data_IF_014260477862
#
_entry.id   IF_014260477862
#
_cell.length_a   1.000
_cell.length_b   1.000
_cell.length_c   1.000
_cell.angle_alpha   90.00
_cell.angle_beta   90.00
_cell.angle_gamma   90.00
#
_symmetry.space_group_name_H-M   'P 1'
#
loop_
_entity.id
_entity.type
_entity.pdbx_description
1 polymer ?
#
# COMPACT_ATOMS: atom_id res chain seq x y z
N UNK A 1 1.97 42.84 28.28
CA UNK A 1 2.44 43.05 27.10
C UNK A 1 4.12 42.82 27.14
N UNK A 2 4.18 41.71 26.53
CA UNK A 2 5.74 41.83 25.80
C UNK A 2 6.25 42.31 24.74
N UNK A 3 6.89 43.55 24.47
CA UNK A 3 7.26 43.92 23.95
C UNK A 3 8.63 43.76 22.93
N UNK A 4 8.31 42.66 22.58
CA UNK A 4 9.62 42.38 21.52
C UNK A 4 10.09 43.02 20.30
N UNK A 5 11.24 44.11 20.98
CA UNK A 5 12.27 44.76 20.32
C UNK A 5 13.02 43.73 19.62
N UNK A 6 12.97 42.75 18.97
CA UNK A 6 13.62 42.55 18.13
C UNK A 6 13.74 41.90 16.75
N UNK A 7 14.02 41.97 16.02
CA UNK A 7 13.82 41.31 14.36
C UNK A 7 14.04 39.74 14.59
N UNK A 8 13.61 39.33 15.48
CA UNK A 8 13.81 37.46 15.54
C UNK A 8 12.10 37.16 14.80
N UNK A 9 11.16 37.64 14.90
CA UNK A 9 9.96 37.31 14.49
C UNK A 9 9.88 38.06 12.97
N UNK A 10 9.66 36.80 12.08
CA UNK A 10 9.44 37.48 10.30
C UNK A 10 8.47 36.71 9.57
N UNK A 11 7.66 37.30 9.21
CA UNK A 11 6.41 36.20 8.37
C UNK A 11 6.50 36.66 6.78
N UNK A 12 6.35 35.62 6.33
CA UNK A 12 6.32 35.37 4.34
C UNK A 12 4.92 35.22 4.58
N UNK A 13 4.41 35.42 3.15
CA UNK A 13 3.58 34.58 2.38
C UNK A 13 3.92 33.91 1.35
N UNK A 14 3.16 32.87 1.20
CA UNK A 14 3.03 31.95 0.00
C UNK A 14 1.97 31.79 -0.70
N UNK A 15 2.34 31.93 -2.21
CA UNK A 15 0.96 30.95 -3.07
C UNK A 15 0.47 30.05 -2.98
N UNK A 16 1.13 29.44 -2.71
CA UNK A 16 0.55 27.47 -2.49
C UNK A 16 1.81 26.99 -1.19
N UNK A 17 1.27 25.44 -0.63
CA UNK A 17 1.63 25.19 0.46
C UNK A 17 3.10 24.65 -0.69
N UNK A 18 3.34 24.33 -1.80
CA UNK A 18 5.02 24.08 -2.63
C UNK A 18 5.64 24.98 -2.41
N UNK A 19 5.31 26.41 -2.72
CA UNK A 19 6.27 27.71 -2.43
C UNK A 19 6.43 27.72 -0.83
N UNK A 20 5.45 27.70 -0.39
CA UNK A 20 5.73 28.06 1.68
C UNK A 20 6.79 26.62 1.90
N UNK A 21 6.90 25.23 1.70
CA UNK A 21 8.18 24.53 1.49
C UNK A 21 9.32 24.46 0.60
N UNK A 22 9.38 25.02 -0.24
CA UNK A 22 10.40 25.42 -1.03
C UNK A 22 11.20 26.32 -0.41
N UNK A 23 10.95 27.66 0.39
CA UNK A 23 11.18 28.78 0.65
C UNK A 23 11.71 28.08 2.15
N UNK A 24 11.12 27.35 3.12
CA UNK A 24 11.57 26.41 4.28
C UNK A 24 12.71 25.72 3.87
N UNK A 25 12.47 25.38 3.27
CA UNK A 25 14.31 24.29 2.78
C UNK A 25 15.28 25.15 1.97
N UNK A 26 14.74 26.10 0.99
CA UNK A 26 15.98 27.06 1.43
C UNK A 26 16.56 28.33 2.43
N UNK A 27 15.29 28.53 2.84
CA UNK A 27 15.92 28.98 4.30
C UNK A 27 16.89 28.42 5.45
N UNK A 28 16.52 27.31 5.62
CA UNK A 28 17.21 26.21 6.34
C UNK A 28 18.66 26.21 5.63
N UNK A 29 18.61 25.84 4.43
CA UNK A 29 20.12 25.91 3.59
C UNK A 29 21.06 27.02 4.06
N UNK A 30 20.35 28.31 3.51
CA UNK A 30 21.06 29.11 3.53
C UNK A 30 21.78 29.16 5.06
N UNK A 31 20.28 29.27 6.42
CA UNK A 31 21.08 29.37 7.49
C UNK A 31 22.19 28.36 8.01
N UNK A 32 21.91 27.06 7.38
CA UNK A 32 23.20 26.55 7.47
C UNK A 32 24.18 26.19 6.86
N UNK A 33 24.18 27.16 5.73
CA UNK A 33 25.48 27.39 5.06
C UNK A 33 26.48 28.55 5.49
N UNK A 34 25.51 30.02 6.03
CA UNK A 34 25.82 31.18 6.13
C UNK A 34 26.22 31.51 7.03
N UNK A 35 24.91 31.25 8.12
CA UNK A 35 24.78 31.67 9.65
C UNK A 35 25.70 30.55 10.72
N UNK A 36 26.20 29.36 9.90
CA UNK A 36 26.38 27.79 10.97
C UNK A 36 25.49 26.79 11.69
N UNK A 37 24.18 27.66 11.55
CA UNK A 37 22.99 25.99 12.11
C UNK A 37 23.31 25.17 11.90
N UNK A 38 23.40 23.81 12.66
CA UNK A 38 22.97 22.36 12.11
C UNK A 38 21.51 22.15 11.86
N UNK A 39 21.86 21.14 10.60
CA UNK A 39 19.97 20.52 10.41
C UNK A 39 19.36 20.32 11.74
N UNK A 40 19.84 20.33 13.03
CA UNK A 40 19.34 19.42 14.16
C UNK A 40 18.87 20.46 14.90
N UNK A 41 19.05 21.98 14.79
CA UNK A 41 18.71 22.90 15.22
C UNK A 41 17.30 24.12 14.81
N UNK A 42 16.72 22.90 13.59
CA UNK A 42 15.57 23.51 13.12
C UNK A 42 14.37 22.80 13.60
N UNK A 43 13.04 23.19 13.98
CA UNK A 43 11.85 22.56 13.86
C UNK A 43 11.30 23.57 12.68
N UNK A 44 10.40 22.71 12.26
CA UNK A 44 8.90 23.15 11.39
C UNK A 44 8.04 23.19 12.15
N UNK A 45 7.05 23.14 12.53
CA UNK A 45 5.72 22.91 12.72
C UNK A 45 4.62 23.24 11.96
N UNK A 46 3.74 22.56 12.17
CA UNK A 46 2.17 22.92 11.24
C UNK A 46 1.11 22.37 11.75
N UNK A 47 -0.06 22.58 12.11
CA UNK A 47 -1.37 22.42 12.51
C UNK A 47 -1.88 21.07 11.92
N UNK A 48 -1.63 20.82 10.28
CA UNK A 48 -2.68 19.83 9.22
C UNK A 48 -1.10 19.38 8.72
N UNK A 49 -0.09 18.46 9.10
CA UNK A 49 0.76 17.49 8.77
C UNK A 49 0.27 16.76 7.55
N UNK A 50 -1.01 16.55 7.41
CA UNK A 50 -1.07 15.39 6.58
C UNK A 50 -1.67 16.28 5.00
N UNK A 51 -1.84 17.90 4.91
CA UNK A 51 -1.88 18.56 4.22
C UNK A 51 -0.40 18.79 3.47
N UNK A 52 0.63 18.72 4.22
CA UNK A 52 2.15 19.04 3.23
C UNK A 52 2.41 17.27 2.89
N UNK A 53 2.08 16.28 3.36
CA UNK A 53 2.70 14.93 3.52
C UNK A 53 3.40 14.55 2.32
N UNK A 54 2.78 15.26 0.89
CA UNK A 54 2.92 14.53 -0.03
C UNK A 54 4.15 15.96 -0.89
N UNK A 55 4.27 16.83 -0.46
CA UNK A 55 5.17 17.68 -0.74
C UNK A 55 6.30 18.09 0.56
N UNK A 56 6.72 17.87 1.04
CA UNK A 56 7.46 17.90 2.25
C UNK A 56 8.36 17.14 1.62
N UNK A 57 8.93 15.49 2.08
CA UNK A 57 9.73 14.68 1.64
C UNK A 57 10.39 15.42 0.49
N UNK A 58 9.84 15.22 -0.80
CA UNK A 58 10.66 15.75 -2.21
C UNK A 58 11.08 16.52 -2.67
N UNK A 59 10.47 17.53 -1.72
CA UNK A 59 11.07 19.09 -1.82
C UNK A 59 12.80 19.46 -0.76
N UNK A 60 12.19 18.74 0.21
CA UNK A 60 13.17 18.56 1.44
C UNK A 60 14.48 17.99 0.88
N UNK A 61 14.09 16.35 0.22
CA UNK A 61 15.20 15.59 -0.91
C UNK A 61 15.79 16.17 -1.80
N UNK A 62 15.23 17.11 -2.55
CA UNK A 62 15.42 17.85 -3.49
C UNK A 62 16.68 19.04 -3.28
N UNK A 63 16.09 19.58 -2.25
CA UNK A 63 17.02 20.79 -1.19
C UNK A 63 18.10 20.08 -0.34
N UNK A 64 18.08 18.70 -0.46
CA UNK A 64 19.33 18.34 0.58
C UNK A 64 19.59 18.13 1.59
N UNK A 65 18.82 18.92 1.96
CA UNK A 65 17.91 19.35 3.72
C UNK A 65 17.28 17.93 4.26
N UNK A 66 18.02 17.09 5.44
CA UNK A 66 17.56 16.21 5.50
C UNK A 66 16.32 16.58 7.00
N UNK A 67 15.10 15.89 6.41
CA UNK A 67 14.65 15.97 7.75
C UNK A 67 13.71 14.71 8.01
N UNK A 68 13.12 14.92 9.49
CA UNK A 68 12.51 13.57 9.91
C UNK A 68 11.03 14.43 10.18
N UNK A 69 9.99 13.20 10.21
CA UNK A 69 8.72 14.14 9.53
C UNK A 69 7.96 13.17 10.60
N UNK A 70 7.35 13.44 11.57
CA UNK A 70 6.48 12.96 12.51
C UNK A 70 5.38 12.59 12.22
N UNK A 71 5.35 11.99 11.72
CA UNK A 71 3.51 11.09 10.79
C UNK A 71 3.05 9.90 11.42
N UNK A 72 1.96 10.08 12.36
CA UNK A 72 1.30 9.17 12.75
C UNK A 72 0.86 8.15 11.81
N UNK A 73 1.23 7.25 11.44
CA UNK A 73 0.46 6.39 10.41
C UNK A 73 -0.31 5.45 11.01
N UNK A 74 -1.77 5.61 10.55
CA UNK A 74 -2.80 4.43 11.08
C UNK A 74 -2.44 2.98 11.08
N UNK A 75 -2.26 2.62 12.00
CA UNK A 75 -2.17 1.08 12.09
C UNK A 75 -3.05 0.50 11.11
N UNK A 76 -4.35 0.82 10.93
CA UNK A 76 -5.35 0.41 9.97
C UNK A 76 -4.67 -0.22 8.57
N UNK A 77 -3.83 0.88 8.01
CA UNK A 77 -3.53 0.98 6.68
C UNK A 77 -2.06 -0.18 6.56
N UNK A 78 -1.54 -0.78 7.55
CA UNK A 78 -0.97 -2.32 7.42
C UNK A 78 -1.29 -3.41 7.53
N UNK A 79 -0.84 -3.99 6.18
CA UNK A 79 -0.48 -4.91 5.38
C UNK A 79 -1.42 -6.41 6.02
N UNK A 80 -0.33 -6.53 7.40
CA UNK A 80 -0.74 -7.34 8.79
C UNK A 80 -1.97 -7.12 9.49
N UNK A 81 -2.39 -5.65 9.88
CA UNK A 81 -3.68 -5.85 10.21
C UNK A 81 -4.92 -5.80 9.25
N UNK A 82 -4.55 -6.23 7.85
CA UNK A 82 -5.69 -5.86 6.98
C UNK A 82 -5.68 -7.98 6.48
N UNK A 83 -4.97 -8.84 6.67
CA UNK A 83 -4.40 -10.06 6.59
C UNK A 83 -5.01 -10.43 8.04
N UNK A 84 -4.87 -10.12 9.24
CA UNK A 84 -5.62 -10.37 10.38
C UNK A 84 -7.77 -10.12 10.21
N UNK A 85 -7.95 -9.01 9.60
CA UNK A 85 -9.03 -8.50 9.62
C UNK A 85 -9.79 -9.66 8.98
N UNK A 86 -9.29 -9.82 7.45
CA UNK A 86 -9.62 -10.50 6.03
C UNK A 86 -9.87 -12.13 6.78
N UNK A 87 -9.04 -12.61 7.45
CA UNK A 87 -9.04 -13.97 8.57
C UNK A 87 -10.29 -14.15 9.31
N UNK A 88 -10.39 -13.46 9.89
CA UNK A 88 -11.50 -13.31 10.98
C UNK A 88 -12.90 -12.97 10.19
N UNK A 89 -12.63 -11.95 8.70
CA UNK A 89 -13.94 -12.03 8.13
C UNK A 89 -14.18 -13.17 7.28
N UNK A 90 -12.86 -13.82 6.49
CA UNK A 90 -13.07 -15.44 5.96
C UNK A 90 -13.73 -16.37 6.54
N UNK A 91 -13.55 -16.12 8.14
CA UNK A 91 -14.27 -17.65 8.87
C UNK A 91 -15.68 -17.15 9.28
N UNK A 92 -15.98 -15.38 9.97
CA UNK A 92 -17.00 -14.96 10.55
C UNK A 92 -18.05 -14.93 9.37
N UNK A 93 -17.62 -14.95 7.87
CA UNK A 93 -18.74 -15.12 6.34
C UNK A 93 -18.81 -15.96 6.04
N UNK A 94 -18.08 -17.20 6.12
CA UNK A 94 -18.36 -18.25 5.44
C UNK A 94 -17.54 -18.38 3.87
N UNK A 95 -16.78 -17.55 4.44
CA UNK A 95 -15.35 -17.62 2.68
C UNK A 95 -16.28 -17.10 1.51
N UNK A 96 -16.77 -15.35 2.11
CA UNK A 96 -17.37 -15.39 0.95
C UNK A 96 -16.09 -14.91 -0.11
N UNK A 97 -16.52 -14.50 -1.37
CA UNK A 97 -15.35 -14.22 -2.62
C UNK A 97 -14.41 -13.08 -2.12
N UNK A 98 -14.97 -11.92 -1.71
CA UNK A 98 -14.60 -10.72 -1.24
C UNK A 98 -13.83 -11.24 0.02
N UNK A 99 -13.94 -11.81 0.82
CA UNK A 99 -13.28 -11.82 1.96
C UNK A 99 -11.89 -12.76 1.65
N UNK A 100 -12.23 -13.97 0.89
CA UNK A 100 -11.04 -14.30 0.43
C UNK A 100 -10.12 -14.26 -0.33
N UNK A 101 -10.31 -12.88 -1.59
CA UNK A 101 -9.51 -12.53 -2.23
C UNK A 101 -8.88 -11.40 -1.42
N UNK A 102 -9.23 -10.67 -0.72
CA UNK A 102 -9.16 -9.60 0.54
C UNK A 102 -7.85 -10.21 1.19
N UNK A 103 -7.79 -11.78 1.76
CA UNK A 103 -7.45 -12.47 2.48
C UNK A 103 -5.81 -12.91 1.54
N UNK A 104 -5.77 -13.39 0.14
CA UNK A 104 -4.88 -13.37 -0.72
C UNK A 104 -4.15 -12.80 -1.45
N UNK A 105 -4.75 -11.33 -1.67
CA UNK A 105 -4.51 -9.84 -1.76
C UNK A 105 -3.31 -9.19 -0.85
N UNK A 106 -2.94 -9.70 0.15
CA UNK A 106 -1.95 -9.53 1.29
C UNK A 106 -0.69 -9.44 1.33
N UNK A 107 -0.48 -10.83 0.17
CA UNK A 107 0.42 -11.33 -0.13
C UNK A 107 1.55 -11.80 1.07
N UNK A 108 0.88 -12.04 2.30
CA UNK A 108 1.55 -12.28 3.34
C UNK A 108 1.24 -13.98 3.53
N UNK A 109 0.66 -14.66 2.65
CA UNK A 109 0.94 -16.02 2.75
C UNK A 109 1.18 -16.77 1.47
N UNK A 110 1.94 -15.92 0.73
CA UNK A 110 2.82 -16.62 -1.08
C UNK A 110 3.69 -18.12 -0.18
N UNK A 111 3.81 -18.94 -0.60
CA UNK A 111 4.33 -20.13 -0.03
C UNK A 111 5.72 -19.74 -0.52
N UNK A 112 6.94 -19.99 0.13
CA UNK A 112 8.03 -19.77 0.20
C UNK A 112 8.99 -19.85 -0.73
N UNK A 113 8.53 -21.01 -1.90
CA UNK A 113 9.41 -21.32 -2.63
C UNK A 113 8.84 -20.96 -4.04
N UNK A 114 7.71 -19.80 -3.61
CA UNK A 114 6.65 -18.83 -5.08
C UNK A 114 7.51 -17.65 -5.16
N UNK A 115 7.80 -16.76 -6.36
CA UNK A 115 8.05 -16.13 -6.71
C UNK A 115 6.48 -15.17 -6.57
N UNK A 116 6.68 -13.85 -6.03
CA UNK A 116 5.64 -12.77 -6.27
C UNK A 116 4.88 -12.97 -7.20
N UNK A 117 5.57 -12.30 -8.31
CA UNK A 117 4.91 -12.29 -9.92
C UNK A 117 4.40 -13.25 -9.92
N UNK A 118 4.80 -14.55 -10.22
CA UNK A 118 3.75 -15.90 -9.84
C UNK A 118 3.17 -16.22 -8.98
N UNK A 119 3.21 -16.07 -7.83
CA UNK A 119 1.84 -16.00 -7.09
C UNK A 119 0.80 -14.76 -7.71
N UNK A 120 1.02 -13.57 -8.40
CA UNK A 120 0.06 -12.52 -8.45
C UNK A 120 -0.44 -13.03 -10.22
N UNK A 121 -0.10 -13.61 -11.03
CA UNK A 121 -0.43 -14.09 -11.55
C UNK A 121 -1.22 -15.34 -12.04
N UNK A 122 -0.65 -16.37 -10.72
CA UNK A 122 -1.91 -17.98 -10.43
C UNK A 122 -2.77 -16.85 -9.76
N UNK A 123 -3.18 -15.90 -9.11
CA UNK A 123 -3.99 -15.46 -8.19
C UNK A 123 -5.42 -15.05 -8.92
N UNK A 124 -4.66 -13.78 -10.01
CA UNK A 124 -5.57 -13.45 -11.02
C UNK A 124 -6.25 -14.68 -11.98
N UNK A 125 -5.08 -15.39 -11.94
CA UNK A 125 -6.40 -17.06 -12.76
C UNK A 125 -7.27 -17.58 -11.92
N UNK A 126 -7.08 -17.62 -10.34
CA UNK A 126 -7.62 -17.71 -9.36
C UNK A 126 -9.11 -17.55 -9.19
N UNK A 127 -8.81 -16.04 -9.23
CA UNK A 127 -10.11 -14.86 -9.22
C UNK A 127 -10.62 -14.85 -10.62
N UNK A 128 -10.33 -14.93 -11.68
CA UNK A 128 -10.95 -15.26 -12.67
C UNK A 128 -11.62 -16.85 -12.60
N UNK A 129 -11.23 -17.81 -11.99
CA UNK A 129 -11.44 -18.90 -12.18
C UNK A 129 -13.31 -18.94 -11.17
N UNK A 130 -13.24 -18.37 -9.95
CA UNK A 130 -14.47 -18.19 -9.20
C UNK A 130 -15.09 -17.27 -9.49
N UNK A 131 -15.03 -16.38 -10.38
CA UNK A 131 -16.36 -15.75 -10.80
C UNK A 131 -16.63 -15.85 -11.40
N UNK A 132 -15.81 -16.99 -12.70
CA UNK A 132 -16.76 -17.55 -13.82
C UNK A 132 -17.55 -19.01 -13.39
N UNK A 133 -17.43 -19.61 -12.06
CA UNK A 133 -17.98 -20.58 -11.73
C UNK A 133 -18.49 -20.64 -10.68
N UNK A 134 -18.42 -19.09 -9.88
CA UNK A 134 -19.06 -18.65 -8.32
C UNK A 134 -18.97 -19.35 -7.35
N UNK A 135 -17.42 -19.62 -7.14
CA UNK A 135 -16.95 -20.92 -6.19
C UNK A 135 -16.77 -19.81 -5.09
N UNK A 136 -17.62 -20.05 -3.63
CA UNK A 136 -17.58 -19.26 -2.27
C UNK A 136 -17.90 -20.15 -1.40
N UNK A 137 -17.91 -19.84 -0.36
CA UNK A 137 -18.17 -20.41 0.63
C UNK A 137 -18.06 -22.26 0.64
N UNK A 138 -18.72 -23.03 0.97
CA UNK A 138 -17.99 -24.20 1.17
C UNK A 138 -16.91 -25.03 0.03
N UNK A 139 -16.91 -24.16 -1.04
CA UNK A 139 -16.38 -25.03 -2.52
C UNK A 139 -14.83 -24.73 -1.82
N UNK A 140 -14.23 -23.73 -1.04
CA UNK A 140 -13.11 -24.02 -0.38
C UNK A 140 -12.44 -24.55 0.56
N UNK A 141 -13.73 -25.38 0.99
CA UNK A 141 -13.37 -26.34 2.16
C UNK A 141 -13.15 -27.74 1.78
N UNK A 142 -13.44 -28.06 -0.30
CA UNK A 142 -14.37 -29.71 -0.81
C UNK A 142 -12.39 -30.08 -0.66
N UNK A 143 -11.74 -31.43 -0.58
CA UNK A 143 -10.79 -32.03 -0.98
C UNK A 143 -10.67 -32.10 -2.22
N UNK A 144 -11.80 -32.19 -3.43
CA UNK A 144 -11.49 -31.78 -4.87
C UNK A 144 -10.75 -30.74 -5.32
N UNK A 145 -9.69 -31.01 -6.41
CA UNK A 145 -8.96 -29.46 -7.43
C UNK A 145 -10.13 -29.06 -7.97
N UNK A 146 -10.08 -27.58 -7.83
CA UNK A 146 -10.64 -26.98 -8.59
C UNK A 146 -10.29 -26.86 -10.69
N UNK A 147 -11.33 -27.53 -11.49
CA UNK A 147 -11.01 -27.85 -12.66
C UNK A 147 -11.43 -26.01 -13.33
N UNK A 148 -10.49 -26.01 -14.25
CA UNK A 148 -10.52 -24.74 -15.02
C UNK A 148 -11.30 -25.25 -16.77
N UNK A 149 -12.52 -24.93 -17.82
CA UNK A 149 -12.53 -24.94 -18.34
C UNK A 149 -12.90 -23.63 -18.86
N UNK A 150 -12.55 -23.82 -20.79
CA UNK A 150 -12.74 -22.39 -20.93
C UNK A 150 -14.00 -22.56 -21.68
N UNK A 151 -14.67 -23.20 -21.83
CA UNK A 151 -16.28 -23.67 -21.99
C UNK A 151 -16.85 -24.60 -21.14
N UNK A 152 -18.24 -24.76 -21.39
CA UNK A 152 -18.71 -25.27 -20.17
C UNK A 152 -18.08 -27.26 -20.36
N UNK A 153 -18.52 -27.76 -19.02
CA UNK A 153 -17.84 -29.07 -19.00
C UNK A 153 -18.35 -29.83 -20.27
N UNK A 154 -19.47 -29.87 -20.67
CA UNK A 154 -20.09 -30.90 -21.45
C UNK A 154 -19.93 -30.58 -23.11
N UNK A 155 -19.20 -29.16 -23.14
CA UNK A 155 -19.42 -28.89 -25.19
C UNK A 155 -18.09 -29.12 -25.71
N UNK A 156 -17.04 -30.14 -24.97
CA UNK A 156 -15.84 -30.37 -25.77
C UNK A 156 -15.08 -31.36 -25.14
N UNK A 157 -15.23 -32.54 -25.34
CA UNK A 157 -13.84 -33.68 -25.59
C UNK A 157 -12.71 -33.61 -24.56
N UNK A 158 -11.96 -33.74 -25.03
CA UNK A 158 -10.79 -33.52 -23.65
C UNK A 158 -10.12 -32.67 -23.45
N UNK A 159 -9.91 -32.17 -22.14
CA UNK A 159 -8.88 -30.93 -21.93
C UNK A 159 -7.41 -30.37 -22.96
N UNK A 160 -7.39 -29.46 -23.00
CA UNK A 160 -6.52 -29.22 -24.02
C UNK A 160 -5.05 -28.97 -22.45
N UNK A 161 -3.93 -28.79 -23.49
CA UNK A 161 -2.65 -28.63 -22.06
C UNK A 161 -2.84 -27.34 -21.63
N UNK A 162 -3.42 -26.28 -22.04
CA UNK A 162 -3.16 -25.27 -21.52
C UNK A 162 -4.13 -24.52 -20.13
N UNK A 163 -5.26 -25.90 -20.66
CA UNK A 163 -6.65 -25.81 -19.32
C UNK A 163 -5.74 -26.63 -18.16
N UNK A 164 -5.04 -27.58 -18.29
CA UNK A 164 -4.55 -28.09 -17.70
C UNK A 164 -3.29 -27.59 -16.46
N UNK A 165 -2.45 -26.85 -17.38
CA UNK A 165 -1.41 -25.87 -16.70
C UNK A 165 -2.31 -24.95 -15.37
N UNK A 166 -3.59 -24.16 -16.46
CA UNK A 166 -4.53 -23.08 -15.38
C UNK A 166 -4.92 -24.06 -13.85
N UNK A 167 -5.78 -25.22 -14.34
CA UNK A 167 -5.94 -26.14 -13.01
C UNK A 167 -4.56 -26.68 -12.26
N UNK A 168 -3.64 -26.98 -12.65
CA UNK A 168 -2.33 -26.80 -11.58
C UNK A 168 -1.84 -25.43 -10.92
N UNK A 169 -2.00 -24.63 -11.58
CA UNK A 169 -1.48 -22.80 -10.59
C UNK A 169 -2.94 -22.45 -10.07
N UNK A 170 -3.91 -22.65 -10.41
CA UNK A 170 -5.17 -22.46 -9.72
C UNK A 170 -5.19 -23.27 -8.04
N UNK A 171 -4.74 -24.28 -8.01
CA UNK A 171 -4.96 -25.53 -6.93
C UNK A 171 -3.74 -25.60 -6.19
N UNK A 172 -2.54 -24.51 -6.54
CA UNK A 172 -1.44 -24.18 -5.57
C UNK A 172 -1.62 -22.67 -4.27
N UNK A 173 -2.30 -22.22 -4.65
CA UNK A 173 -2.93 -21.28 -4.04
C UNK A 173 -4.27 -21.35 -2.70
#
# INVERSE_FOLDING_TARGET
>A
KATFENDSVKIYGAKTRTEEIRFAAAKIRQMVAVEGYRYKDFLNLTRHLDLYKNVLEPIFAKAKVPIFVDLQKKVSDHPLVELLNALFAVKRRHYRYNDMMRLLKTELLIPKDLKVETYRRMLDQTENLILKFGYEGSAWLKEKDWIYYRFGESDFGTRTDAEDRITKEVNVI
#
